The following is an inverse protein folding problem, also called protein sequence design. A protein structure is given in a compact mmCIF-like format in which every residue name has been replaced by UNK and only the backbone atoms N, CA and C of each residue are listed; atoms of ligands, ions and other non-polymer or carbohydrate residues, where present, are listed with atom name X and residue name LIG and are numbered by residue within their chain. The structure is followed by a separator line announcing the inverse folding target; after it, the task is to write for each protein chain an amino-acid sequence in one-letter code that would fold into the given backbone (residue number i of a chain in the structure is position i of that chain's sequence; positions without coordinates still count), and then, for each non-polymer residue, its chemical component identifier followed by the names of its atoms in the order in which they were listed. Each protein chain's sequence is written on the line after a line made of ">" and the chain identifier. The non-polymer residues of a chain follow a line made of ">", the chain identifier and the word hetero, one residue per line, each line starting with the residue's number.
data_IF_903830580046
#
_entry.id   IF_903830580046
#
_cell.length_a   1.000
_cell.length_b   1.000
_cell.length_c   1.000
_cell.angle_alpha   90.00
_cell.angle_beta   90.00
_cell.angle_gamma   90.00
#
_symmetry.space_group_name_H-M   'P 1'
#
loop_
_entity.id
_entity.type
_entity.pdbx_description
1 polymer ?
#
# COMPACT_ATOMS: atom_id res chain seq x y z
N UNK A 1 3.50 15.12 -11.10
CA UNK A 1 2.41 13.62 -11.02
C UNK A 1 1.89 14.07 -9.41
N UNK A 2 0.44 13.37 -9.36
CA UNK A 2 -0.57 13.21 -8.07
C UNK A 2 -0.14 11.88 -7.45
N UNK A 3 0.18 12.41 -5.85
CA UNK A 3 0.93 11.29 -5.14
C UNK A 3 -0.03 11.13 -3.67
N UNK A 4 -0.42 10.07 -3.68
CA UNK A 4 -0.96 9.66 -2.42
C UNK A 4 -0.61 8.84 -1.71
N UNK A 5 -0.27 8.96 -0.34
CA UNK A 5 0.70 8.73 0.63
C UNK A 5 -0.02 7.91 1.57
N UNK A 6 -0.18 6.84 2.13
CA UNK A 6 -1.01 6.05 2.70
C UNK A 6 0.15 5.40 3.85
N UNK A 7 -0.40 6.05 5.25
CA UNK A 7 0.25 5.24 6.69
C UNK A 7 -1.07 4.03 7.08
N UNK A 8 -0.89 3.45 7.42
CA UNK A 8 -1.40 1.92 7.33
C UNK A 8 -0.96 1.83 9.17
N UNK A 9 -0.07 2.25 9.92
CA UNK A 9 0.43 2.64 11.30
C UNK A 9 -1.04 2.50 12.21
N UNK A 10 -1.70 1.70 12.93
CA UNK A 10 -2.10 2.77 13.99
C UNK A 10 -2.18 3.63 15.16
N UNK A 11 -0.57 3.15 15.35
CA UNK A 11 -0.30 3.86 16.29
C UNK A 11 0.64 5.50 15.54
N UNK A 12 0.51 6.85 16.04
CA UNK A 12 1.18 8.17 16.07
C UNK A 12 2.42 8.03 16.33
N UNK A 13 2.78 7.34 17.38
CA UNK A 13 4.56 7.58 17.97
C UNK A 13 5.38 6.31 16.90
N UNK A 14 4.58 5.47 15.80
CA UNK A 14 5.69 4.72 15.48
C UNK A 14 6.60 5.16 14.59
N UNK A 15 7.52 3.78 14.66
CA UNK A 15 8.36 4.15 13.10
C UNK A 15 8.08 4.48 11.52
N UNK A 16 7.13 3.95 11.68
CA UNK A 16 6.37 3.94 10.68
C UNK A 16 6.07 5.25 10.09
N UNK A 17 5.33 6.34 11.51
CA UNK A 17 5.09 7.87 11.11
C UNK A 17 6.29 8.71 10.98
N UNK A 18 7.20 8.11 11.27
CA UNK A 18 8.88 8.81 11.17
C UNK A 18 8.90 8.75 9.44
N UNK A 19 8.49 7.51 9.20
CA UNK A 19 8.96 7.08 7.38
C UNK A 19 7.73 7.99 6.66
N UNK A 20 6.19 7.85 6.89
CA UNK A 20 5.69 9.02 7.05
C UNK A 20 5.70 10.15 6.65
N UNK A 21 6.22 10.86 7.68
CA UNK A 21 6.71 12.74 7.95
C UNK A 21 7.88 12.58 6.95
N UNK A 22 8.85 11.81 6.91
CA UNK A 22 10.07 12.23 5.79
C UNK A 22 9.41 11.94 4.53
N UNK A 23 8.79 11.24 4.33
CA UNK A 23 8.14 11.02 2.42
C UNK A 23 7.72 12.37 2.62
N UNK A 24 6.83 12.66 3.52
CA UNK A 24 5.83 14.04 3.04
C UNK A 24 6.48 15.48 3.49
N UNK A 25 7.35 15.15 3.97
CA UNK A 25 8.42 16.56 3.86
C UNK A 25 9.74 16.45 2.64
N UNK A 26 9.73 15.63 2.14
CA UNK A 26 10.73 15.46 1.03
C UNK A 26 10.30 15.51 -0.57
N UNK A 27 8.61 15.27 -0.54
CA UNK A 27 8.12 15.41 -2.03
C UNK A 27 8.05 16.84 -2.66
N UNK A 28 8.98 16.89 -3.29
CA UNK A 28 8.79 18.45 -3.66
C UNK A 28 7.44 19.13 -4.58
N UNK A 29 6.69 19.48 -4.32
CA UNK A 29 5.41 20.21 -4.03
C UNK A 29 5.13 21.36 -5.15
N UNK A 30 6.52 21.56 -5.75
CA UNK A 30 6.31 22.19 -7.11
C UNK A 30 6.23 21.51 -8.21
N UNK A 31 6.78 20.38 -8.39
CA UNK A 31 6.74 19.24 -9.70
C UNK A 31 5.59 18.88 -8.88
N UNK A 32 4.61 18.21 -7.81
CA UNK A 32 4.25 17.18 -7.18
C UNK A 32 2.54 17.56 -6.99
N UNK A 33 1.47 16.99 -6.96
CA UNK A 33 0.45 17.42 -6.28
C UNK A 33 0.29 16.38 -4.95
N UNK A 34 0.34 16.04 -4.03
CA UNK A 34 0.47 15.27 -2.65
C UNK A 34 -0.97 15.41 -1.97
N UNK A 35 -1.41 14.25 -1.75
CA UNK A 35 -2.23 13.98 -0.85
C UNK A 35 -2.21 12.89 0.47
N UNK A 36 -2.41 12.97 1.74
CA UNK A 36 -1.95 11.75 2.32
C UNK A 36 -3.18 11.07 3.19
N UNK A 37 -3.28 10.29 3.38
CA UNK A 37 -4.00 9.09 4.60
C UNK A 37 -3.23 8.49 5.86
N UNK A 38 -3.26 9.68 6.55
CA UNK A 38 -2.92 8.92 7.47
C UNK A 38 -4.11 7.99 8.75
N UNK A 39 -4.03 6.52 8.31
CA UNK A 39 -5.05 5.65 8.97
C UNK A 39 -5.71 5.91 10.41
N UNK A 40 -4.43 6.35 11.73
CA UNK A 40 -4.50 6.29 12.83
C UNK A 40 -5.33 7.70 12.98
N UNK A 41 -5.51 8.26 11.88
CA UNK A 41 -6.31 9.91 12.30
C UNK A 41 -7.22 9.55 11.98
N UNK A 42 -8.43 8.86 11.04
CA UNK A 42 -9.73 8.75 10.68
C UNK A 42 -10.45 7.87 11.41
N UNK A 43 -11.52 8.18 11.47
CA UNK A 43 -12.83 7.58 12.31
C UNK A 43 -13.66 7.07 11.19
N UNK A 44 -13.35 5.54 10.97
CA UNK A 44 -13.85 4.84 10.23
C UNK A 44 -14.35 3.23 10.27
N UNK A 45 -15.30 2.31 10.13
CA UNK A 45 -15.20 1.05 10.73
C UNK A 45 -15.11 0.47 9.81
N UNK A 46 -13.29 -0.16 10.19
CA UNK A 46 -12.60 -1.22 9.01
C UNK A 46 -13.20 -2.26 8.96
N UNK A 47 -14.17 -2.82 9.28
CA UNK A 47 -14.83 -4.19 9.04
C UNK A 47 -16.03 -3.75 7.61
N UNK A 48 -15.76 -4.58 6.97
CA UNK A 48 -16.45 -5.19 5.96
C UNK A 48 -17.60 -5.99 6.04
N UNK A 49 -18.75 -5.10 7.04
CA UNK A 49 -19.79 -6.21 8.11
C UNK A 49 -20.28 -7.27 7.04
N UNK A 50 -20.82 -6.86 5.33
CA UNK A 50 -21.90 -7.54 4.99
C UNK A 50 -20.86 -7.85 3.68
N UNK A 51 -19.61 -8.22 3.60
CA UNK A 51 -18.79 -8.18 2.54
C UNK A 51 -19.90 -6.94 1.61
N UNK A 52 -19.59 -7.74 -0.09
CA UNK A 52 -20.15 -7.40 -0.87
C UNK A 52 -21.79 -7.60 -1.48
N UNK A 53 -22.59 -8.08 -0.66
CA UNK A 53 -23.95 -8.78 -0.27
C UNK A 53 -24.49 -7.43 -0.27
N UNK A 54 -24.32 -6.57 0.64
CA UNK A 54 -25.29 -5.07 1.29
C UNK A 54 -24.47 -4.52 1.36
N UNK A 55 -24.83 -3.01 0.62
CA UNK A 55 -23.78 -1.77 1.18
C UNK A 55 -23.92 -1.51 2.75
N UNK A 56 -22.44 -0.73 2.81
CA UNK A 56 -22.81 -0.52 4.21
C UNK A 56 -23.28 1.27 4.24
N UNK A 57 -23.89 1.48 5.08
CA UNK A 57 -24.06 3.16 5.14
C UNK A 57 -22.51 4.32 4.91
N UNK A 58 -22.98 5.03 3.96
CA UNK A 58 -22.29 5.98 3.52
C UNK A 58 -21.17 6.96 4.60
N UNK A 59 -19.93 6.40 4.22
CA UNK A 59 -19.02 7.10 5.02
C UNK A 59 -18.09 8.23 4.58
N UNK A 60 -17.85 9.34 4.71
CA UNK A 60 -17.17 10.56 4.15
C UNK A 60 -15.79 9.96 3.79
N UNK A 61 -15.27 9.82 4.62
CA UNK A 61 -13.69 9.43 4.78
C UNK A 61 -13.62 8.18 3.30
N UNK A 62 -14.70 7.40 3.29
CA UNK A 62 -14.41 6.21 2.34
C UNK A 62 -14.60 6.57 1.09
N UNK A 63 -15.18 7.37 1.20
CA UNK A 63 -15.79 8.02 -0.53
C UNK A 63 -14.65 8.76 -0.80
N UNK A 64 -14.25 9.39 -0.19
CA UNK A 64 -12.68 10.80 -0.11
C UNK A 64 -11.67 9.67 -0.41
N UNK A 65 -11.43 8.29 0.13
CA UNK A 65 -10.59 7.24 -0.17
C UNK A 65 -10.55 7.06 -1.19
N UNK A 66 -11.81 6.61 -2.03
CA UNK A 66 -12.08 5.94 -3.14
C UNK A 66 -12.21 6.91 -4.26
N UNK A 67 -12.32 8.08 -4.32
CA UNK A 67 -11.69 9.69 -5.44
C UNK A 67 -10.44 9.91 -5.44
N UNK A 68 -9.64 9.57 -3.92
CA UNK A 68 -8.28 9.66 -4.14
C UNK A 68 -7.61 8.61 -5.06
N UNK A 69 -8.02 7.18 -4.58
CA UNK A 69 -7.14 5.90 -5.11
C UNK A 69 -7.57 6.38 -7.04
N UNK A 70 -8.63 6.98 -7.69
CA UNK A 70 -8.64 7.45 -8.94
C UNK A 70 -7.78 8.35 -9.18
N UNK A 71 -7.92 9.78 -8.38
CA UNK A 71 -7.02 10.97 -8.83
C UNK A 71 -5.65 10.32 -8.40
N UNK A 72 -4.95 9.70 -8.08
CA UNK A 72 -3.31 9.24 -7.75
C UNK A 72 -2.93 8.55 -9.04
N UNK A 73 -1.32 9.14 -9.39
CA UNK A 73 -0.81 8.46 -10.60
C UNK A 73 0.39 7.54 -9.63
N UNK A 74 0.50 8.00 -7.99
CA UNK A 74 1.63 6.90 -7.43
C UNK A 74 1.00 6.77 -6.16
N UNK A 75 1.15 5.90 -5.94
CA UNK A 75 0.66 5.40 -4.10
C UNK A 75 1.87 4.94 -3.79
N UNK A 76 2.14 5.85 -2.52
CA UNK A 76 3.12 5.38 -1.03
C UNK A 76 2.34 4.29 -0.23
N UNK A 77 3.03 3.54 0.43
CA UNK A 77 1.95 2.51 1.02
C UNK A 77 3.29 2.69 2.17
N UNK A 78 3.04 3.11 3.43
CA UNK A 78 3.66 2.24 4.67
C UNK A 78 2.95 1.85 5.85
N UNK A 79 3.68 0.60 6.21
CA UNK A 79 2.99 -0.03 7.20
C UNK A 79 3.98 -1.46 7.75
N UNK A 80 3.80 -1.43 9.17
CA UNK A 80 4.65 -2.99 10.11
C UNK A 80 4.08 -4.09 9.50
N UNK A 81 4.53 -5.05 9.26
CA UNK A 81 4.75 -6.20 8.88
C UNK A 81 4.27 -6.75 10.10
N UNK A 82 2.81 -7.35 10.34
CA UNK A 82 2.77 -8.17 11.24
C UNK A 82 1.76 -9.57 11.03
N UNK A 83 2.00 -10.50 11.54
CA UNK A 83 1.55 -11.73 11.31
C UNK A 83 1.32 -12.33 10.07
N UNK A 84 3.14 -11.53 9.23
CA UNK A 84 3.19 -11.61 7.43
C UNK A 84 2.12 -10.77 6.82
N UNK A 85 1.09 -9.76 7.25
CA UNK A 85 0.49 -8.86 6.29
C UNK A 85 0.51 -7.60 6.89
N UNK A 86 -0.63 -6.54 6.63
CA UNK A 86 -0.69 -5.52 6.86
C UNK A 86 -1.61 -5.27 7.95
N UNK A 87 -1.38 -3.82 8.95
CA UNK A 87 -2.18 -4.27 10.17
C UNK A 87 -4.20 -4.41 9.42
N UNK A 88 -4.76 -4.79 10.28
CA UNK A 88 -6.12 -5.05 10.60
C UNK A 88 -6.92 -3.59 10.13
N UNK A 89 -6.41 -2.47 10.83
CA UNK A 89 -6.70 -0.79 9.95
C UNK A 89 -6.50 -0.77 8.83
N UNK A 90 -5.27 -1.40 8.13
CA UNK A 90 -4.79 -0.80 6.81
C UNK A 90 -5.94 -1.79 5.82
N UNK A 91 -5.72 -3.18 6.14
CA UNK A 91 -6.47 -4.42 5.37
C UNK A 91 -8.08 -3.92 5.34
N UNK A 92 -8.73 -3.31 6.44
CA UNK A 92 -10.09 -2.95 6.51
C UNK A 92 -10.21 -1.46 5.65
N UNK A 93 -9.76 -0.57 5.57
CA UNK A 93 -9.43 0.55 4.47
C UNK A 93 -9.38 -0.49 3.28
N UNK A 94 -8.77 -1.25 2.91
CA UNK A 94 -8.38 -1.75 1.25
C UNK A 94 -9.62 -2.43 1.05
N UNK A 95 -10.27 -2.88 2.17
CA UNK A 95 -11.60 -3.61 1.46
C UNK A 95 -12.69 -3.39 1.19
N UNK A 96 -12.70 -1.83 1.97
CA UNK A 96 -13.66 -0.54 1.58
C UNK A 96 -13.74 0.56 0.56
N UNK A 97 -12.29 0.46 0.08
CA UNK A 97 -12.02 1.44 -0.86
C UNK A 97 -11.82 0.92 -2.47
N UNK A 98 -10.98 -0.27 -2.30
CA UNK A 98 -11.03 -0.97 -3.45
C UNK A 98 -11.74 -2.17 -4.34
N UNK A 99 -12.92 -1.75 -4.00
CA UNK A 99 -14.36 -2.05 -4.60
C UNK A 99 -14.18 -2.31 -5.97
N UNK A 100 -15.33 -3.33 -6.15
CA UNK A 100 -15.61 -3.10 -8.01
C UNK A 100 -16.65 -1.62 -8.12
N UNK A 101 -16.14 -1.50 -9.42
CA UNK A 101 -16.20 -0.40 -10.16
C UNK A 101 -15.43 0.79 -9.84
N UNK A 102 -14.87 0.73 -8.79
CA UNK A 102 -13.67 1.70 -8.37
C UNK A 102 -11.99 0.97 -8.36
N UNK A 103 -12.24 0.18 -8.12
CA UNK A 103 -10.66 -0.53 -8.53
C UNK A 103 -10.37 -1.02 -9.65
N UNK A 104 -11.63 -2.21 -9.68
CA UNK A 104 -11.42 -2.97 -10.76
C UNK A 104 -13.38 -3.06 -11.08
N UNK A 105 -13.50 -3.76 -12.21
CA UNK A 105 -15.52 -4.53 -12.53
C UNK A 105 -14.83 -6.38 -13.06
N UNK A 106 -15.56 -6.58 -13.08
CA UNK A 106 -16.20 -8.05 -13.82
C UNK A 106 -16.24 -7.45 -15.53
N UNK A 107 -15.14 -8.21 -15.94
CA UNK A 107 -14.82 -8.66 -17.62
C UNK A 107 -16.18 -9.51 -18.22
N UNK A 108 -16.95 -8.37 -18.40
CA UNK A 108 -18.43 -8.98 -18.80
C UNK A 108 -17.83 -9.59 -20.59
N UNK A 109 -17.10 -9.00 -21.26
CA UNK A 109 -17.28 -9.12 -23.02
C UNK A 109 -16.29 -10.47 -23.24
N UNK A 110 -16.71 -11.49 -23.94
CA UNK A 110 -16.16 -12.82 -24.35
C UNK A 110 -16.74 -13.78 -23.72
N UNK A 111 -16.21 -14.86 -23.23
CA UNK A 111 -16.63 -16.24 -22.96
C UNK A 111 -15.94 -16.35 -21.31
N UNK A 112 -16.57 -16.40 -20.67
CA UNK A 112 -16.19 -16.92 -19.13
C UNK A 112 -14.62 -17.16 -19.10
N UNK A 113 -15.15 -18.90 -19.85
CA UNK A 113 -13.31 -19.89 -19.93
C UNK A 113 -13.06 -19.08 -20.76
N UNK A 114 -12.90 -18.34 -21.54
CA UNK A 114 -11.70 -17.72 -22.61
C UNK A 114 -10.86 -16.84 -21.48
N UNK A 115 -11.34 -16.11 -20.77
CA UNK A 115 -11.20 -14.77 -19.97
C UNK A 115 -10.38 -15.11 -18.72
N UNK A 116 -11.12 -16.69 -18.17
CA UNK A 116 -10.58 -17.58 -16.90
C UNK A 116 -9.11 -17.66 -17.22
N UNK A 117 -9.04 -18.28 -18.07
CA UNK A 117 -7.90 -18.81 -19.26
C UNK A 117 -6.74 -18.15 -19.83
N UNK A 118 -7.35 -16.85 -19.93
CA UNK A 118 -6.30 -15.54 -19.98
C UNK A 118 -5.97 -14.71 -18.94
N UNK A 119 -6.59 -15.06 -17.72
CA UNK A 119 -6.19 -14.03 -16.44
C UNK A 119 -6.52 -12.69 -16.41
N UNK A 120 -8.24 -12.12 -17.76
CA UNK A 120 -9.26 -11.50 -18.37
C UNK A 120 -9.95 -11.29 -17.40
N UNK A 121 -10.77 -12.16 -16.36
CA UNK A 121 -11.86 -11.69 -15.93
C UNK A 121 -11.99 -10.78 -15.10
N UNK A 122 -11.34 -9.81 -14.73
CA UNK A 122 -11.43 -8.70 -14.25
C UNK A 122 -10.53 -7.36 -15.39
N UNK A 123 -11.79 -6.54 -15.15
CA UNK A 123 -11.07 -4.98 -15.82
C UNK A 123 -10.69 -4.52 -14.95
N UNK A 124 -9.18 -3.88 -15.15
CA UNK A 124 -8.41 -3.39 -14.00
C UNK A 124 -8.30 -1.76 -13.86
N UNK A 125 -9.41 -1.20 -13.17
CA UNK A 125 -9.62 0.28 -13.13
C UNK A 125 -8.06 1.20 -12.63
N UNK A 126 -7.49 0.85 -12.24
CA UNK A 126 -6.47 1.54 -12.13
C UNK A 126 -4.96 1.29 -12.71
N UNK A 127 -5.21 0.85 -14.12
CA UNK A 127 -4.23 0.40 -14.76
C UNK A 127 -3.71 1.58 -15.41
N UNK A 128 -2.39 1.62 -15.37
CA UNK A 128 -1.03 2.72 -15.50
C UNK A 128 -0.63 2.98 -14.33
N UNK A 129 -1.49 3.29 -13.54
CA UNK A 129 -0.85 3.97 -12.01
C UNK A 129 0.33 3.34 -11.47
N UNK A 130 1.48 3.60 -10.54
CA UNK A 130 2.55 2.79 -9.65
C UNK A 130 2.26 2.92 -8.54
N UNK A 131 3.03 1.84 -7.56
CA UNK A 131 3.13 2.26 -6.32
C UNK A 131 4.90 1.86 -5.66
N UNK A 132 5.01 2.43 -4.68
CA UNK A 132 6.08 2.24 -3.87
C UNK A 132 5.41 1.48 -2.36
N UNK A 133 5.89 0.74 -1.74
CA UNK A 133 6.15 0.23 -0.35
C UNK A 133 6.97 0.43 0.60
N UNK A 134 7.02 0.65 1.84
CA UNK A 134 7.48 0.95 2.56
C UNK A 134 7.25 0.54 4.23
N UNK A 135 7.55 -0.49 4.42
CA UNK A 135 7.65 -1.65 5.72
C UNK A 135 8.64 -1.81 6.41
N UNK A 136 7.26 -1.80 7.63
CA UNK A 136 8.97 -2.42 9.01
C UNK A 136 8.59 -3.72 9.53
N UNK A 137 9.37 -4.47 9.86
CA UNK A 137 9.47 -6.14 10.02
C UNK A 137 10.00 -6.39 11.65
N UNK A 138 9.91 -6.77 12.37
CA UNK A 138 10.79 -7.47 13.66
C UNK A 138 11.68 -8.35 12.75
N UNK A 139 11.43 -8.97 11.78
CA UNK A 139 12.38 -9.98 10.82
C UNK A 139 13.59 -9.67 10.40
N UNK A 140 14.88 -9.83 10.23
CA UNK A 140 15.93 -9.34 9.31
C UNK A 140 15.92 -8.65 7.99
N UNK A 141 16.28 -7.95 7.72
CA UNK A 141 15.94 -7.50 6.11
C UNK A 141 16.65 -7.78 5.36
N UNK A 142 17.38 -8.95 5.46
CA UNK A 142 18.04 -9.72 4.45
C UNK A 142 16.92 -10.71 4.29
N UNK A 143 16.13 -11.47 5.24
CA UNK A 143 15.17 -12.31 5.41
C UNK A 143 14.28 -11.92 4.18
N UNK A 144 13.67 -10.59 4.19
CA UNK A 144 13.25 -9.88 2.86
C UNK A 144 13.72 -10.20 1.60
N UNK A 145 14.86 -9.65 1.52
CA UNK A 145 15.54 -9.51 0.02
C UNK A 145 16.11 -10.91 -0.26
N UNK A 146 16.20 -12.00 0.57
CA UNK A 146 16.39 -13.43 0.25
C UNK A 146 14.84 -13.85 -0.51
N UNK A 147 14.34 -14.18 -0.09
CA UNK A 147 13.04 -14.59 -0.48
C UNK A 147 11.79 -13.72 -1.05
N UNK A 148 12.22 -12.03 -1.29
CA UNK A 148 11.45 -11.46 -2.41
C UNK A 148 12.08 -11.89 -3.56
N UNK A 149 13.57 -12.66 -4.10
CA UNK A 149 14.24 -12.44 -5.08
C UNK A 149 13.64 -13.75 -6.49
N UNK A 150 14.14 -13.87 -7.11
CA UNK A 150 14.07 -14.26 -8.72
C UNK A 150 13.80 -15.94 -8.35
N UNK A 151 13.83 -16.53 -7.15
CA UNK A 151 13.36 -18.02 -6.55
C UNK A 151 12.03 -17.41 -6.49
N UNK A 152 10.91 -17.79 -7.32
CA UNK A 152 9.43 -18.10 -6.83
C UNK A 152 8.90 -18.72 -5.27
N UNK A 153 9.63 -18.41 -4.38
CA UNK A 153 9.20 -18.45 -3.00
C UNK A 153 8.24 -17.66 -3.02
N UNK A 154 6.53 -18.26 -2.82
CA UNK A 154 5.62 -16.91 -2.51
C UNK A 154 5.53 -15.67 -1.87
N UNK A 155 5.71 -14.81 -2.37
CA UNK A 155 6.18 -13.10 -2.54
C UNK A 155 6.00 -13.27 -0.58
N UNK A 156 7.34 -13.06 0.10
CA UNK A 156 7.76 -13.41 1.68
C UNK A 156 6.61 -12.53 2.19
N UNK A 157 5.57 -12.67 3.05
CA UNK A 157 5.48 -12.42 4.17
C UNK A 157 4.90 -10.97 4.16
N UNK A 158 3.89 -10.42 4.10
CA UNK A 158 3.31 -8.74 4.66
C UNK A 158 3.40 -8.02 3.01
N UNK A 159 4.42 -8.22 2.42
CA UNK A 159 4.02 -7.30 1.14
C UNK A 159 3.64 -8.02 -0.27
N UNK A 160 3.55 -9.33 -0.33
CA UNK A 160 2.38 -10.03 -1.73
C UNK A 160 0.76 -9.96 -1.50
N UNK A 161 0.12 -9.65 -0.61
CA UNK A 161 -0.60 -9.85 -0.48
C UNK A 161 -1.45 -8.08 -0.83
N UNK A 162 -0.46 -7.27 -0.40
CA UNK A 162 -0.73 -5.47 -0.89
C UNK A 162 -0.27 -6.07 -2.39
N UNK A 163 1.18 -6.14 -2.45
CA UNK A 163 1.88 -5.99 -3.98
C UNK A 163 0.76 -6.96 -5.30
N UNK A 164 0.56 -8.31 -4.91
CA UNK A 164 -0.14 -9.35 -6.07
C UNK A 164 -1.15 -9.39 -5.65
N UNK A 165 -2.11 -9.85 -4.74
CA UNK A 165 -3.45 -9.79 -4.54
C UNK A 165 -4.32 -8.54 -4.83
N UNK A 166 -3.77 -7.11 -4.20
CA UNK A 166 -4.86 -5.84 -4.40
C UNK A 166 -3.89 -5.25 -5.59
N UNK A 167 -2.98 -4.77 -5.64
CA UNK A 167 -2.46 -3.34 -6.47
C UNK A 167 -2.38 -4.00 -8.15
N UNK A 168 -1.84 -5.09 -8.35
CA UNK A 168 -1.58 -5.85 -9.91
C UNK A 168 -2.72 -6.38 -10.10
N UNK A 169 -3.84 -6.99 -8.84
CA UNK A 169 -5.54 -7.08 -9.66
C UNK A 169 -6.16 -5.92 -10.15
N UNK A 170 -5.76 -4.84 -9.68
CA UNK A 170 -6.70 -3.52 -9.97
C UNK A 170 -5.44 -2.91 -11.03
N UNK A 171 -4.56 -3.40 -11.99
CA UNK A 171 -3.42 -2.68 -12.33
C UNK A 171 -2.41 -1.49 -12.21
N UNK A 172 -2.04 -1.31 -10.84
CA UNK A 172 -0.97 -0.78 -10.37
C UNK A 172 0.16 -1.58 -10.44
N UNK A 173 1.44 -0.91 -10.69
CA UNK A 173 2.73 -1.67 -10.58
C UNK A 173 3.54 -1.32 -9.80
N UNK A 174 3.67 -2.31 -9.11
CA UNK A 174 4.78 -1.83 -8.06
C UNK A 174 6.33 -1.53 -8.56
N UNK A 175 6.59 -0.13 -7.97
CA UNK A 175 7.94 0.05 -8.53
C UNK A 175 9.03 -0.33 -7.98
N UNK A 176 8.77 0.05 -6.58
CA UNK A 176 9.51 0.34 -5.30
C UNK A 176 8.94 -0.97 -4.06
N UNK A 177 10.17 -1.28 -3.72
CA UNK A 177 9.83 -2.43 -2.31
C UNK A 177 10.82 -2.38 -1.51
N UNK A 178 10.48 -1.54 -0.46
CA UNK A 178 11.57 -0.96 0.98
C UNK A 178 11.09 -1.70 2.12
N UNK A 179 12.26 -2.57 2.96
CA UNK A 179 11.54 -3.69 4.05
C UNK A 179 12.58 -2.95 4.75
N UNK A 180 12.25 -2.24 6.63
CA UNK A 180 13.10 -2.06 7.53
C UNK A 180 13.36 -3.30 8.36
N UNK A 181 13.84 -4.12 8.70
CA UNK A 181 13.71 -5.22 9.30
C UNK A 181 14.45 -4.90 10.81
N UNK A 182 14.41 -5.64 11.83
CA UNK A 182 14.66 -5.29 13.35
C UNK A 182 14.28 -4.46 13.87
N UNK A 183 13.22 -3.54 13.47
CA UNK A 183 12.65 -2.60 14.36
C UNK A 183 11.71 -3.36 15.58
N UNK A 184 12.46 -2.47 16.69
CA UNK A 184 12.03 -2.93 17.83
C UNK A 184 12.79 -3.98 18.63
N UNK A 185 13.97 -4.35 18.01
CA UNK A 185 15.40 -5.09 18.67
C UNK A 185 16.45 -4.28 18.89
N UNK A 186 16.61 -4.49 19.93
CA UNK A 186 18.61 -3.74 20.33
C UNK A 186 19.44 -3.45 18.77
N UNK A 187 19.85 -4.53 18.08
CA UNK A 187 20.32 -4.58 17.02
C UNK A 187 19.49 -3.50 16.03
N UNK A 188 18.22 -2.78 16.22
CA UNK A 188 18.34 -1.85 15.29
C UNK A 188 18.19 -0.49 16.10
N UNK A 189 19.45 -0.16 16.07
CA UNK A 189 19.85 1.22 16.55
C UNK A 189 19.28 2.50 16.28
N UNK A 190 19.58 3.44 16.86
CA UNK A 190 18.67 5.22 16.90
C UNK A 190 19.29 5.61 15.45
N UNK A 191 20.83 5.37 15.21
CA UNK A 191 21.62 5.60 13.88
C UNK A 191 21.30 4.54 13.00
N UNK A 192 21.06 3.42 12.91
CA UNK A 192 20.68 2.99 11.54
C UNK A 192 19.13 3.23 10.80
N UNK A 193 17.90 3.65 11.97
CA UNK A 193 17.04 3.98 11.72
C UNK A 193 17.51 5.06 10.81
N UNK A 194 18.22 6.40 11.88
CA UNK A 194 18.23 7.77 11.36
C UNK A 194 18.94 7.71 9.56
N UNK A 195 19.89 6.87 9.48
CA UNK A 195 20.44 6.46 8.07
C UNK A 195 19.62 5.78 7.27
N UNK A 196 18.29 5.09 7.70
CA UNK A 196 16.93 4.51 6.71
C UNK A 196 16.47 5.47 6.23
N UNK A 197 15.94 6.77 7.48
CA UNK A 197 15.18 8.13 7.07
C UNK A 197 15.98 8.67 5.62
N UNK A 198 17.57 8.82 6.04
CA UNK A 198 18.08 9.62 4.95
C UNK A 198 17.75 8.97 3.29
N UNK A 199 18.15 7.68 3.59
CA UNK A 199 17.75 7.43 2.05
C UNK A 199 16.52 7.04 1.78
N UNK A 200 15.14 6.62 2.94
CA UNK A 200 14.09 7.21 2.53
C UNK A 200 13.66 8.94 1.49
N UNK A 201 14.49 9.59 2.21
CA UNK A 201 14.31 10.97 2.21
C UNK A 201 14.74 11.05 0.58
N UNK A 202 15.97 10.88 0.16
CA UNK A 202 17.01 10.62 -1.26
C UNK A 202 16.28 9.99 -1.99
N UNK A 203 15.82 8.91 -1.85
CA UNK A 203 14.78 7.84 -3.09
C UNK A 203 13.40 8.77 -3.42
N UNK A 204 12.90 9.47 -2.30
CA UNK A 204 11.46 9.88 -2.21
C UNK A 204 11.85 11.32 -3.65
N UNK A 205 13.09 12.55 -3.46
CA UNK A 205 13.37 13.28 -4.24
C UNK A 205 13.49 12.79 -5.57
N UNK A 206 13.86 11.67 -5.40
CA UNK A 206 14.32 11.50 -7.07
C UNK A 206 12.73 10.69 -7.57
N UNK A 207 11.63 11.20 -7.00
CA UNK A 207 10.24 10.33 -7.56
C UNK A 207 9.97 11.33 -9.41
N UNK A 208 10.17 10.93 -10.33
CA UNK A 208 10.15 11.98 -11.26
C UNK A 208 8.95 11.51 -12.41
#
# INVERSE_FOLDING_TARGET
>A
MKILVINGHPDKESYCQAIFQTIVDNIDSRHHELEVISLNEEDFDPVLRYGYRKRMEEDSFILRSQELIQWADHFIFIYPIWWSSMPSLMKGWIDRVFIPGVAYSANDQGSFIWNYLRGKQFKKLLKGKTASIYATSMAPTWWYKIFSGPINIPDSYGISVLKNAVLNHCGIKTKRVCVLGEVGRDVNTASMREEHLQKVAEEVKKLS
#
